data_IF_760623269703
#
_entry.id   IF_760623269703
#
_cell.length_a   1.000
_cell.length_b   1.000
_cell.length_c   1.000
_cell.angle_alpha   90.00
_cell.angle_beta   90.00
_cell.angle_gamma   90.00
#
_symmetry.space_group_name_H-M   'P 1'
#
loop_
_entity.id
_entity.type
_entity.pdbx_description
1 polymer ?
#
# COMPACT_ATOMS: atom_id res chain seq x y z
N UNK A 1 -0.51 3.97 -2.77
CA UNK A 1 -1.92 2.65 -3.08
C UNK A 1 -3.26 3.60 -3.25
N UNK A 2 -3.73 4.54 -1.95
CA UNK A 2 -5.01 5.25 -1.94
C UNK A 2 -5.38 5.82 -3.29
N UNK A 3 -4.29 6.33 -3.93
CA UNK A 3 -4.62 6.73 -5.57
C UNK A 3 -4.89 6.63 -6.99
N UNK A 4 -5.08 4.49 -6.43
CA UNK A 4 -4.90 3.47 -7.73
C UNK A 4 -6.67 3.06 -6.70
N UNK A 5 -6.72 3.46 -5.61
CA UNK A 5 -8.02 2.40 -5.06
C UNK A 5 -9.03 3.19 -4.65
N UNK A 6 -9.00 4.41 -3.89
CA UNK A 6 -10.35 5.24 -3.65
C UNK A 6 -10.57 6.18 -4.61
N UNK A 7 -11.92 7.11 -4.43
CA UNK A 7 -12.09 8.34 -5.09
C UNK A 7 -12.10 9.57 -4.36
N UNK A 8 -12.36 10.55 -5.06
CA UNK A 8 -13.06 11.59 -3.90
C UNK A 8 -14.44 11.11 -3.13
N UNK A 9 -14.78 10.78 -3.85
CA UNK A 9 -16.57 10.28 -3.27
C UNK A 9 -16.74 9.73 -1.89
N UNK A 10 -15.42 9.33 -1.59
CA UNK A 10 -14.97 8.57 -0.06
C UNK A 10 -15.20 10.08 0.89
N UNK A 11 -14.90 11.35 0.74
CA UNK A 11 -14.52 12.00 1.49
C UNK A 11 -16.01 13.14 1.06
N UNK A 12 -17.08 12.78 1.25
CA UNK A 12 -18.64 12.92 1.16
C UNK A 12 -19.02 12.80 2.96
N UNK A 13 -18.44 11.93 3.68
CA UNK A 13 -18.78 11.18 4.52
C UNK A 13 -18.09 11.98 5.94
N UNK A 14 -17.16 13.16 5.20
CA UNK A 14 -16.41 14.04 6.03
C UNK A 14 -15.20 13.11 7.51
N UNK A 15 -15.22 11.94 6.90
CA UNK A 15 -13.98 11.29 7.75
C UNK A 15 -12.51 11.43 7.24
N UNK A 16 -11.88 12.05 8.23
CA UNK A 16 -10.56 12.92 8.20
C UNK A 16 -9.59 11.88 7.67
N UNK A 17 -9.69 10.43 7.86
CA UNK A 17 -9.02 9.19 7.27
C UNK A 17 -9.16 9.20 5.92
N UNK A 18 -9.80 10.08 5.23
CA UNK A 18 -9.50 10.23 3.69
C UNK A 18 -9.06 11.42 3.42
N UNK A 19 -8.41 12.40 4.20
CA UNK A 19 -7.85 13.53 4.53
C UNK A 19 -5.91 13.41 3.94
N UNK A 20 -5.75 13.04 2.56
CA UNK A 20 -4.51 12.83 2.40
C UNK A 20 -4.10 13.92 1.49
N UNK A 21 -2.71 13.85 1.07
CA UNK A 21 -2.07 14.74 0.15
C UNK A 21 -1.09 14.59 -0.29
N UNK A 22 -1.02 14.14 -2.05
CA UNK A 22 -2.08 14.85 -2.78
C UNK A 22 -3.59 14.69 -2.63
N UNK A 23 -4.62 14.64 -2.91
CA UNK A 23 -6.06 14.65 -2.29
C UNK A 23 -6.88 13.64 -3.04
N UNK A 24 -7.47 12.77 -2.82
CA UNK A 24 -8.41 11.73 -3.78
C UNK A 24 -8.85 12.84 -4.50
N UNK A 25 -8.75 11.97 -5.70
CA UNK A 25 -9.35 12.37 -6.76
C UNK A 25 -10.52 11.73 -7.48
N UNK A 26 -11.52 12.15 -8.72
CA UNK A 26 -12.34 11.52 -9.44
C UNK A 26 -12.05 10.21 -10.24
N UNK A 27 -12.76 9.34 -10.32
CA UNK A 27 -12.63 7.79 -11.13
C UNK A 27 -11.51 8.28 -12.52
N UNK A 28 -11.77 8.94 -13.46
CA UNK A 28 -11.23 9.50 -14.11
C UNK A 28 -9.67 9.27 -13.84
N UNK A 29 -9.13 9.96 -12.86
CA UNK A 29 -7.64 10.23 -12.31
C UNK A 29 -7.42 8.59 -11.98
N UNK A 30 -8.43 7.90 -11.35
CA UNK A 30 -7.59 6.42 -10.76
C UNK A 30 -7.66 5.49 -11.93
N UNK A 31 -7.94 6.00 -13.20
CA UNK A 31 -8.19 5.14 -14.58
C UNK A 31 -6.82 5.70 -15.21
N UNK A 32 -6.64 6.68 -14.82
CA UNK A 32 -5.14 7.25 -15.63
C UNK A 32 -3.89 6.87 -14.77
N UNK A 33 -3.81 6.81 -13.40
CA UNK A 33 -3.17 5.76 -12.52
C UNK A 33 -2.52 4.89 -12.52
N UNK A 34 -4.10 3.94 -12.77
CA UNK A 34 -3.49 2.45 -13.47
C UNK A 34 -3.21 2.53 -14.66
N UNK A 35 -3.43 3.05 -15.65
CA UNK A 35 -3.19 3.01 -17.27
C UNK A 35 -1.65 3.44 -16.99
N UNK A 36 -1.21 4.60 -16.20
CA UNK A 36 0.00 4.76 -16.16
C UNK A 36 1.30 3.61 -15.28
N UNK A 37 0.68 3.41 -14.46
CA UNK A 37 1.10 1.88 -14.23
C UNK A 37 1.33 0.37 -14.86
N UNK A 38 0.13 0.25 -15.88
CA UNK A 38 0.19 -0.33 -16.79
C UNK A 38 1.61 -0.36 -17.61
N UNK A 39 1.21 1.16 -18.59
CA UNK A 39 2.49 1.36 -19.46
C UNK A 39 3.83 2.16 -18.97
N UNK A 40 3.74 1.83 -17.94
CA UNK A 40 5.23 2.05 -17.58
C UNK A 40 5.71 3.47 -16.94
N UNK A 41 4.69 4.68 -17.55
CA UNK A 41 4.59 6.20 -16.97
C UNK A 41 4.88 6.43 -15.48
N UNK A 42 4.22 5.34 -14.67
CA UNK A 42 4.36 5.22 -13.05
C UNK A 42 5.38 3.85 -12.67
N UNK A 43 6.35 4.41 -12.26
CA UNK A 43 7.92 3.17 -12.53
C UNK A 43 7.35 2.13 -10.75
N UNK A 44 7.10 3.32 -10.19
CA UNK A 44 7.18 2.77 -8.32
C UNK A 44 5.55 2.57 -7.45
N UNK A 45 5.47 1.88 -7.07
CA UNK A 45 4.45 2.07 -5.66
C UNK A 45 4.94 2.30 -4.62
N UNK A 46 5.04 3.36 -3.93
CA UNK A 46 4.77 3.88 -2.50
C UNK A 46 3.85 3.75 -1.46
N UNK A 47 4.02 3.53 -0.11
CA UNK A 47 3.15 3.77 0.21
C UNK A 47 2.49 5.06 0.94
N UNK A 48 3.39 5.96 1.03
CA UNK A 48 3.10 7.35 1.63
C UNK A 48 2.52 7.32 3.42
N UNK A 49 2.86 6.33 4.15
CA UNK A 49 2.64 5.95 5.04
C UNK A 49 2.75 7.34 6.21
N UNK A 50 1.86 7.62 6.80
CA UNK A 50 1.95 9.10 7.28
C UNK A 50 0.56 8.95 8.68
N UNK A 51 1.54 8.42 9.99
CA UNK A 51 0.46 8.17 10.91
C UNK A 51 0.45 9.39 11.52
N UNK A 52 -0.85 9.45 12.19
CA UNK A 52 -1.25 10.35 12.79
C UNK A 52 -1.70 9.79 13.91
N UNK A 53 -1.86 10.77 15.71
CA UNK A 53 -2.70 10.11 16.70
C UNK A 53 -3.92 10.19 16.23
N UNK A 54 -4.88 9.16 17.39
CA UNK A 54 -6.47 9.36 16.89
C UNK A 54 -6.96 10.59 17.19
N UNK A 55 -6.36 11.22 18.03
CA UNK A 55 -7.05 12.67 18.44
C UNK A 55 -6.74 13.78 17.73
N UNK A 56 -6.12 13.37 16.67
CA UNK A 56 -5.66 14.53 15.59
C UNK A 56 -6.57 14.34 14.01
N UNK A 57 -6.63 13.37 14.19
CA UNK A 57 -7.78 12.18 13.28
C UNK A 57 -9.62 12.79 13.47
N UNK A 58 -9.78 13.32 14.67
CA UNK A 58 -10.86 13.26 15.54
C UNK A 58 -10.97 14.85 14.87
N UNK A 59 -10.09 15.80 14.91
CA UNK A 59 -10.83 16.78 14.17
C UNK A 59 -11.81 17.06 13.12
N UNK A 60 -12.44 18.37 13.12
CA UNK A 60 -13.02 18.74 11.71
C UNK A 60 -12.36 19.29 10.23
N UNK A 61 -12.35 18.60 9.43
CA UNK A 61 -11.90 18.39 8.57
C UNK A 61 -11.16 19.09 7.80
N UNK A 62 -11.20 20.43 8.14
CA UNK A 62 -10.08 21.56 7.95
C UNK A 62 -9.32 21.52 8.68
N UNK A 63 -8.92 21.20 10.02
CA UNK A 63 -8.06 21.20 10.93
C UNK A 63 -7.45 19.90 11.48
N UNK A 64 -7.72 18.60 10.89
CA UNK A 64 -7.60 17.67 10.95
C UNK A 64 -6.01 17.50 9.85
N UNK A 65 -4.81 16.54 10.42
CA UNK A 65 -4.06 16.64 9.65
C UNK A 65 -3.95 15.92 8.88
N UNK A 66 -3.19 16.45 7.19
CA UNK A 66 -3.33 15.52 6.06
C UNK A 66 -2.49 13.88 6.28
N UNK A 67 -2.93 13.08 5.38
CA UNK A 67 -2.40 11.57 5.46
C UNK A 67 -2.75 10.25 6.54
N UNK A 68 -2.54 9.26 6.03
CA UNK A 68 -3.06 8.14 6.57
C UNK A 68 -2.19 6.64 6.48
N UNK A 69 -2.36 5.78 7.04
CA UNK A 69 -1.54 4.74 7.51
C UNK A 69 -2.18 3.49 5.96
N UNK A 70 -0.76 3.38 5.01
CA UNK A 70 -1.41 2.32 4.72
C UNK A 70 -0.03 1.32 4.08
N UNK A 71 0.83 0.81 4.50
CA UNK A 71 2.35 0.46 4.79
C UNK A 71 1.58 -1.11 4.62
N UNK A 72 0.81 -1.37 6.11
CA UNK A 72 0.88 -3.00 6.02
C UNK A 72 -0.35 -3.47 5.51
N UNK A 73 -1.31 -2.46 4.64
CA UNK A 73 -2.32 -2.74 3.72
C UNK A 73 -1.87 -2.84 1.99
N UNK A 74 -0.37 -2.27 1.76
CA UNK A 74 0.02 -2.08 0.43
C UNK A 74 -0.20 -3.34 -0.27
N UNK A 75 0.49 -4.62 -0.15
CA UNK A 75 0.37 -5.29 -0.63
C UNK A 75 -1.21 -5.85 -1.08
N UNK A 76 -2.14 -6.27 0.26
CA UNK A 76 -3.23 -6.59 -0.51
C UNK A 76 -4.08 -5.74 -1.46
N UNK A 77 -3.74 -4.03 -1.39
CA UNK A 77 -4.36 -3.54 -2.22
C UNK A 77 -3.97 -3.79 -3.52
N UNK A 78 -3.04 -3.75 -3.54
CA UNK A 78 -2.02 -4.17 -5.05
C UNK A 78 -2.51 -5.09 -5.91
N UNK A 79 -2.86 -6.42 -4.43
CA UNK A 79 -3.13 -7.52 -4.99
C UNK A 79 -4.68 -7.36 -5.47
N UNK A 80 -5.24 -7.08 -4.72
CA UNK A 80 -6.89 -6.88 -4.96
C UNK A 80 -6.96 -5.40 -5.95
N UNK A 81 -6.37 -4.57 -5.95
CA UNK A 81 -6.68 -3.72 -7.36
C UNK A 81 -6.40 -3.40 -8.34
N UNK A 82 -5.11 -4.67 -8.30
CA UNK A 82 -4.24 -4.33 -9.32
C UNK A 82 -4.22 -5.76 -10.29
N UNK A 83 -3.92 -6.61 -9.43
CA UNK A 83 -3.40 -8.15 -9.52
C UNK A 83 -4.87 -8.78 -10.40
N UNK A 84 -6.00 -8.76 -9.33
CA UNK A 84 -6.96 -9.62 -9.49
C UNK A 84 -8.12 -9.63 -10.73
N UNK A 85 -8.36 -7.90 -10.84
CA UNK A 85 -8.15 -7.59 -11.79
C UNK A 85 -7.80 -7.42 -13.23
N UNK A 86 -6.66 -8.19 -13.33
CA UNK A 86 -5.76 -7.78 -14.72
C UNK A 86 -5.16 -7.00 -14.91
N UNK A 87 -4.63 -5.98 -14.52
CA UNK A 87 -4.45 -4.56 -14.68
C UNK A 87 -2.67 -4.95 -14.88
N UNK A 88 -2.15 -5.69 -13.69
CA UNK A 88 -0.75 -6.05 -13.64
C UNK A 88 -0.62 -7.73 -13.47
N UNK A 89 0.60 -8.37 -13.86
CA UNK A 89 0.52 -9.89 -13.36
C UNK A 89 1.44 -9.08 -12.02
N UNK A 90 2.08 -10.55 -10.97
CA UNK A 90 2.58 -10.66 -10.06
C UNK A 90 3.99 -10.05 -10.42
N UNK A 91 4.74 -10.61 -11.62
CA UNK A 91 6.54 -9.91 -11.95
C UNK A 91 5.97 -8.40 -12.21
N UNK A 92 5.01 -7.78 -12.76
CA UNK A 92 5.00 -6.16 -13.12
C UNK A 92 4.43 -5.70 -11.75
N UNK A 93 3.91 -5.96 -10.72
CA UNK A 93 3.78 -5.23 -9.78
C UNK A 93 4.89 -5.74 -9.03
N UNK A 94 5.69 -6.83 -8.69
CA UNK A 94 6.62 -6.87 -7.66
C UNK A 94 7.73 -5.99 -8.20
N UNK A 95 7.63 -5.58 -9.31
CA UNK A 95 9.14 -4.90 -9.80
C UNK A 95 8.81 -3.45 -9.28
N UNK A 96 7.29 -2.94 -9.59
CA UNK A 96 7.37 -1.65 -8.79
C UNK A 96 7.68 -1.09 -7.20
N UNK A 97 7.50 -2.92 -6.62
CA UNK A 97 7.51 -2.65 -5.22
C UNK A 97 8.85 -2.71 -4.40
N UNK A 98 9.38 -3.31 -5.63
CA UNK A 98 11.19 -3.65 -5.04
C UNK A 98 12.28 -3.05 -6.18
N UNK A 99 12.56 -4.02 -7.62
CA UNK A 99 13.77 -3.95 -8.33
C UNK A 99 13.70 -2.12 -8.88
N UNK A 100 12.47 -1.91 -9.04
CA UNK A 100 12.41 -0.21 -9.00
C UNK A 100 12.64 0.76 -8.60
N UNK A 101 12.10 0.87 -7.60
CA UNK A 101 12.50 1.97 -6.53
C UNK A 101 14.20 1.72 -6.35
N UNK A 102 14.35 0.68 -6.08
CA UNK A 102 16.42 -0.15 -5.90
C UNK A 102 17.03 0.76 -6.98
N UNK A 103 16.39 0.55 -8.42
CA UNK A 103 17.32 1.26 -9.60
C UNK A 103 17.16 2.78 -9.25
N UNK A 104 16.03 3.33 -8.70
CA UNK A 104 16.11 4.81 -8.90
C UNK A 104 17.24 5.22 -8.20
N UNK A 105 16.94 4.72 -6.51
CA UNK A 105 17.89 4.72 -5.47
C UNK A 105 18.94 4.55 -5.62
N UNK A 106 19.82 4.03 -6.62
CA UNK A 106 21.33 3.12 -6.79
C UNK A 106 21.36 2.24 -5.49
N UNK A 107 20.56 1.25 -5.06
CA UNK A 107 20.84 0.66 -4.03
C UNK A 107 20.90 -0.60 -4.39
N UNK A 108 21.37 -1.61 -3.65
CA UNK A 108 21.46 -3.19 -4.01
C UNK A 108 20.71 -3.99 -3.38
N UNK A 109 19.83 -3.72 -3.76
CA UNK A 109 18.26 -4.23 -3.16
C UNK A 109 17.10 -5.08 -4.23
N UNK A 110 16.13 -5.29 -4.00
CA UNK A 110 15.36 -5.67 -4.62
C UNK A 110 15.43 -6.82 -5.49
N UNK A 111 16.10 -7.86 -5.17
CA UNK A 111 16.55 -9.16 -5.85
C UNK A 111 17.05 -10.30 -5.68
N UNK A 112 16.63 -11.17 -6.31
CA UNK A 112 16.48 -12.82 -5.44
C UNK A 112 17.66 -13.29 -6.11
N UNK A 113 18.65 -12.94 -6.08
CA UNK A 113 19.99 -13.41 -6.59
C UNK A 113 21.15 -14.07 -5.82
N UNK A 114 21.92 -15.26 -6.26
CA UNK A 114 23.14 -15.40 -5.23
C UNK A 114 24.01 -14.19 -5.00
N UNK A 115 24.04 -14.42 -3.43
CA UNK A 115 25.73 -13.47 -2.79
C UNK A 115 24.49 -11.53 -2.85
N UNK A 116 23.04 -11.53 -3.54
CA UNK A 116 22.51 -10.86 -2.34
C UNK A 116 22.10 -10.79 -0.61
N UNK A 117 21.62 -9.50 -0.54
CA UNK A 117 20.78 -9.96 0.70
C UNK A 117 19.35 -10.77 0.76
N UNK A 118 19.58 -11.75 1.69
CA UNK A 118 18.28 -11.90 2.07
C UNK A 118 17.37 -11.56 3.14
N UNK A 119 16.94 -10.90 2.02
CA UNK A 119 15.61 -9.66 2.15
C UNK A 119 14.47 -10.38 1.26
N UNK A 120 13.84 -11.09 1.85
CA UNK A 120 12.36 -11.51 1.05
C UNK A 120 11.20 -11.81 2.37
N UNK A 121 10.50 -11.71 1.42
CA UNK A 121 9.09 -11.75 1.90
C UNK A 121 8.16 -13.20 1.50
N UNK A 122 7.78 -13.94 2.12
CA UNK A 122 6.54 -15.37 1.79
C UNK A 122 5.25 -14.87 1.28
N UNK A 123 4.55 -14.76 0.75
CA UNK A 123 3.42 -14.33 0.20
C UNK A 123 2.54 -15.26 0.18
N UNK A 124 1.18 -15.31 0.51
CA UNK A 124 -0.26 -16.09 0.24
C UNK A 124 -0.87 -15.09 -0.61
N UNK A 125 -0.88 -15.58 -2.00
CA UNK A 125 -1.20 -14.38 -3.37
C UNK A 125 -2.92 -15.01 -2.93
N UNK A 126 -3.33 -15.98 -2.58
CA UNK A 126 -5.36 -16.85 -2.49
C UNK A 126 -5.73 -16.14 -1.05
N UNK A 127 -5.26 -15.63 0.14
CA UNK A 127 -5.41 -15.44 1.48
C UNK A 127 -6.54 -14.13 1.26
N UNK A 128 -7.37 -14.10 1.87
CA UNK A 128 -8.20 -13.20 1.95
C UNK A 128 -8.35 -12.62 3.21
N UNK A 129 -7.95 -11.31 3.66
CA UNK A 129 -8.35 -11.09 4.87
C UNK A 129 -9.52 -9.38 4.73
N UNK A 130 -10.04 -9.25 6.12
CA UNK A 130 -10.58 -7.81 6.43
C UNK A 130 -9.55 -6.88 6.75
N UNK A 131 -9.08 -5.57 6.24
CA UNK A 131 -8.50 -4.75 7.43
C UNK A 131 -9.40 -4.62 8.49
N UNK A 132 -8.29 -4.56 9.26
CA UNK A 132 -9.18 -4.40 11.19
C UNK A 132 -7.87 -3.42 11.39
N UNK A 133 -7.75 -2.33 11.81
CA UNK A 133 -6.80 -1.38 12.07
C UNK A 133 -6.11 -1.39 13.45
N UNK A 134 -6.97 -2.48 14.18
CA UNK A 134 -6.45 -2.85 15.78
C UNK A 134 -5.08 -3.49 15.45
N UNK A 135 -5.60 -4.54 14.94
CA UNK A 135 -4.50 -5.83 14.47
C UNK A 135 -2.99 -4.89 14.03
N UNK A 136 -2.71 -4.07 13.36
CA UNK A 136 -1.41 -3.02 12.74
C UNK A 136 -0.66 -3.07 14.14
N UNK A 137 0.64 -3.12 13.30
CA UNK A 137 1.60 -3.39 14.09
C UNK A 137 1.94 -2.01 14.21
N UNK A 138 1.45 -0.65 12.91
CA UNK A 138 1.88 0.69 13.35
C UNK A 138 1.11 1.41 14.61
N UNK A 139 1.69 2.31 15.67
CA UNK A 139 1.53 3.11 16.25
C UNK A 139 -0.06 3.55 16.03
N UNK A 140 -0.61 3.71 15.07
CA UNK A 140 -1.73 4.67 14.55
C UNK A 140 -2.28 3.47 13.66
N UNK A 141 -3.77 4.05 13.59
CA UNK A 141 -5.45 3.10 13.32
C UNK A 141 -5.60 4.12 11.66
N UNK A 142 -4.95 5.36 11.49
CA UNK A 142 -5.63 6.65 11.00
C UNK A 142 -5.55 5.89 9.45
N UNK A 143 -6.66 5.11 9.11
CA UNK A 143 -6.41 4.73 7.51
C UNK A 143 -7.94 4.24 7.23
N UNK A 144 -8.18 4.62 5.88
CA UNK A 144 -9.12 4.90 5.47
C UNK A 144 -9.46 3.32 4.73
N UNK A 145 -8.88 2.54 4.66
CA UNK A 145 -8.70 0.85 4.25
C UNK A 145 -9.81 0.06 5.39
N UNK A 146 -10.44 0.41 6.60
CA UNK A 146 -10.76 0.07 7.51
C UNK A 146 -11.93 -0.73 6.77
N UNK A 147 -12.26 -2.12 7.24
CA UNK A 147 -13.50 -3.10 7.09
C UNK A 147 -12.98 -3.61 5.42
N UNK A 148 -12.58 -3.29 4.67
CA UNK A 148 -12.12 -3.51 3.51
C UNK A 148 -12.27 -5.15 2.86
N UNK A 149 -12.51 -5.99 2.03
CA UNK A 149 -11.54 -7.14 2.00
C UNK A 149 -10.31 -7.06 0.96
N UNK A 150 -9.53 -7.68 1.83
CA UNK A 150 -8.34 -7.41 0.74
C UNK A 150 -7.65 -9.09 0.39
N UNK A 151 -7.23 -9.28 -0.77
CA UNK A 151 -6.69 -10.55 -1.30
C UNK A 151 -4.97 -10.36 -1.31
N UNK A 152 -4.35 -11.22 -0.60
CA UNK A 152 -2.99 -11.72 -0.92
C UNK A 152 -2.43 -10.77 -0.20
N UNK A 153 -1.74 -11.52 0.55
CA UNK A 153 -1.10 -11.21 2.29
C UNK A 153 0.45 -11.71 2.73
N UNK A 154 1.36 -11.02 3.13
CA UNK A 154 2.59 -11.19 3.58
C UNK A 154 2.30 -12.32 4.68
N UNK A 155 3.13 -13.46 4.98
CA UNK A 155 2.83 -14.63 5.61
C UNK A 155 4.12 -14.72 6.74
N UNK A 156 5.32 -14.33 5.73
CA UNK A 156 6.87 -13.77 6.62
C UNK A 156 7.61 -13.26 6.07
N UNK A 157 8.11 -12.10 6.88
CA UNK A 157 9.20 -11.06 5.99
C UNK A 157 10.10 -11.35 6.71
N UNK A 158 11.27 -11.57 5.98
CA UNK A 158 13.22 -11.82 6.45
C UNK A 158 14.05 -10.94 5.62
N UNK A 159 14.75 -10.11 6.78
CA UNK A 159 15.35 -9.46 6.36
C UNK A 159 17.14 -9.05 7.00
N UNK A 160 18.17 -9.28 5.98
CA UNK A 160 19.31 -9.90 5.92
C UNK A 160 19.45 -11.49 6.99
N UNK A 161 18.37 -12.19 6.55
CA UNK A 161 18.26 -13.41 6.84
C UNK A 161 17.44 -14.02 8.14
N UNK A 162 17.42 -13.16 8.42
CA UNK A 162 16.41 -13.08 9.92
C UNK A 162 15.12 -12.55 9.91
N UNK A 163 14.23 -13.67 10.61
CA UNK A 163 12.89 -13.19 10.22
C UNK A 163 12.44 -12.14 11.32
N UNK A 164 11.65 -11.38 10.70
CA UNK A 164 11.32 -9.95 10.93
C UNK A 164 9.42 -9.98 11.67
N UNK A 165 8.95 -10.88 10.79
CA UNK A 165 7.63 -10.85 11.13
C UNK A 165 7.55 -12.45 10.70
N UNK A 166 6.40 -12.90 11.31
CA UNK A 166 5.53 -14.08 10.72
C UNK A 166 4.31 -14.07 11.37
N UNK A 167 3.32 -14.15 10.36
CA UNK A 167 1.98 -14.08 10.39
C UNK A 167 1.50 -15.42 11.85
N UNK A 168 0.52 -15.00 12.83
CA UNK A 168 0.52 -16.11 13.80
C UNK A 168 -0.57 -17.06 13.33
#
# INVERSE_FOLDING_TARGET
PHHFTLTDECLRSFDSNFKINPPLRGQEHVDAVISGLIDGTIDVIASDHAPHAKEKKMRELDQAPFGCVGLETLLGLVVTRLIVPGHLDWPAALAKLTINPAKILGIPKGTLRIGADADVTIIDPAARWIVDPAQFQSKSTNTPFAGMELTGRAEMVIVAGRIKYRRK
#
